data_IF_249092966203
#
_entry.id   IF_249092966203
#
_cell.length_a   1.000
_cell.length_b   1.000
_cell.length_c   1.000
_cell.angle_alpha   90.00
_cell.angle_beta   90.00
_cell.angle_gamma   90.00
#
_symmetry.space_group_name_H-M   'P 1'
#
loop_
_entity.id
_entity.type
_entity.pdbx_description
1 polymer ?
#
# COMPACT_ATOMS: atom_id res chain seq x y z
N UNK A 1 1.84 -1.83 28.42
CA UNK A 1 2.32 -1.96 26.95
C UNK A 1 1.47 -1.12 26.68
N UNK A 2 1.89 0.19 25.82
CA UNK A 2 1.19 1.22 25.69
C UNK A 2 0.35 1.00 24.10
N UNK A 3 -1.18 0.45 25.06
CA UNK A 3 -1.67 0.07 23.63
C UNK A 3 -2.32 1.58 23.01
N UNK A 4 -2.07 1.87 21.94
CA UNK A 4 -2.29 2.78 21.07
C UNK A 4 -4.05 2.79 21.17
N UNK A 5 -4.45 4.08 21.34
CA UNK A 5 -5.88 3.89 21.07
C UNK A 5 -6.14 4.26 19.49
N UNK A 6 -6.55 2.98 19.02
CA UNK A 6 -6.51 3.56 17.06
C UNK A 6 -8.41 3.85 17.20
N UNK A 7 -9.12 3.69 18.13
CA UNK A 7 -10.37 4.07 18.41
C UNK A 7 -10.35 6.35 18.15
N UNK A 8 -9.61 6.38 19.34
CA UNK A 8 -9.13 8.03 19.18
C UNK A 8 -8.66 8.39 17.91
N UNK A 9 -7.88 7.49 17.31
CA UNK A 9 -7.49 8.40 15.91
C UNK A 9 -8.40 8.20 14.75
N UNK A 10 -9.72 7.15 15.04
CA UNK A 10 -10.67 7.27 13.63
C UNK A 10 -11.85 7.84 14.44
N UNK A 11 -11.50 8.71 15.65
CA UNK A 11 -12.78 10.02 15.48
C UNK A 11 -12.22 11.19 15.70
N UNK A 12 -10.57 11.56 15.54
CA UNK A 12 -10.17 12.67 15.51
C UNK A 12 -10.49 13.14 14.18
N UNK A 13 -10.51 14.70 14.05
CA UNK A 13 -10.64 14.82 12.74
C UNK A 13 -9.40 14.66 11.66
N UNK A 14 -9.88 14.59 10.72
CA UNK A 14 -8.83 14.01 9.22
C UNK A 14 -7.90 15.26 9.01
N UNK A 15 -8.16 16.62 9.88
CA UNK A 15 -6.93 18.03 9.92
C UNK A 15 -6.38 17.43 10.75
N UNK A 16 -6.54 17.20 12.21
CA UNK A 16 -5.72 16.49 12.85
C UNK A 16 -4.78 15.55 12.43
N UNK A 17 -5.27 14.16 11.93
CA UNK A 17 -4.39 13.12 11.22
C UNK A 17 -3.64 13.89 10.25
N UNK A 18 -3.91 14.79 9.10
CA UNK A 18 -2.96 15.21 8.32
C UNK A 18 -2.29 15.85 8.94
N UNK A 19 -2.14 16.56 9.63
CA UNK A 19 -1.38 17.79 10.37
C UNK A 19 -0.23 16.74 11.36
N UNK A 20 -0.54 15.38 12.05
CA UNK A 20 0.42 14.66 12.67
C UNK A 20 1.23 13.96 11.34
N UNK A 21 0.75 13.51 10.47
CA UNK A 21 1.47 13.01 9.07
C UNK A 21 2.04 14.00 8.06
N UNK A 22 1.79 15.45 8.50
CA UNK A 22 2.27 16.83 7.36
C UNK A 22 4.12 16.28 6.79
N UNK A 23 4.85 16.02 7.18
CA UNK A 23 5.95 15.87 6.76
C UNK A 23 6.29 14.67 5.93
N UNK A 24 5.07 13.91 5.70
CA UNK A 24 5.83 12.59 4.36
C UNK A 24 4.70 13.40 3.32
N UNK A 25 4.15 14.61 3.12
CA UNK A 25 3.93 15.06 2.51
C UNK A 25 2.07 14.10 1.58
N UNK A 26 1.76 14.33 0.85
CA UNK A 26 -0.01 14.30 0.68
C UNK A 26 -0.51 13.80 2.14
N UNK A 27 -0.34 14.47 3.04
CA UNK A 27 -0.51 14.23 4.22
C UNK A 27 -2.53 13.93 4.16
N UNK A 28 -3.29 15.24 3.88
CA UNK A 28 -4.82 14.99 3.28
C UNK A 28 -5.66 14.07 2.62
N UNK A 29 -5.04 12.99 1.81
CA UNK A 29 -4.88 12.45 0.71
C UNK A 29 -5.18 11.22 1.75
N UNK A 30 -3.89 10.96 2.86
CA UNK A 30 -3.38 9.47 3.30
C UNK A 30 -4.38 9.69 4.42
N UNK A 31 -4.62 11.15 5.66
CA UNK A 31 -5.34 10.85 6.66
C UNK A 31 -6.76 11.04 6.15
N UNK A 32 -7.80 11.23 4.81
CA UNK A 32 -9.26 10.54 4.49
C UNK A 32 -8.90 9.10 4.42
N UNK A 33 -7.64 8.62 3.65
CA UNK A 33 -7.74 6.87 2.88
C UNK A 33 -7.53 6.31 4.87
N UNK A 34 -7.11 7.00 5.88
CA UNK A 34 -6.77 6.17 7.27
C UNK A 34 -7.89 5.96 7.82
N UNK A 35 -8.89 6.88 7.62
CA UNK A 35 -10.31 7.03 8.12
C UNK A 35 -11.06 6.30 7.82
N UNK A 36 -10.95 6.11 6.51
CA UNK A 36 -11.72 5.45 5.58
C UNK A 36 -11.98 3.76 5.87
N UNK A 37 -10.25 3.74 6.06
CA UNK A 37 -9.76 2.13 6.46
C UNK A 37 -10.17 1.66 7.95
N UNK A 38 -10.11 2.52 8.77
CA UNK A 38 -10.57 2.25 9.77
C UNK A 38 -12.43 2.09 10.46
N UNK A 39 -12.96 3.56 9.68
CA UNK A 39 -14.36 2.76 9.58
C UNK A 39 -15.08 1.48 8.57
N UNK A 40 -14.12 1.29 7.91
CA UNK A 40 -14.54 -0.07 7.25
C UNK A 40 -14.05 -1.11 7.86
N UNK A 41 -13.20 -0.97 8.89
CA UNK A 41 -12.69 -2.03 9.84
C UNK A 41 -13.55 -2.31 10.99
N UNK A 42 -14.36 -0.85 11.57
CA UNK A 42 -15.00 -1.02 12.97
C UNK A 42 -16.76 -1.91 12.19
N UNK A 43 -16.82 -1.18 11.02
CA UNK A 43 -18.03 -2.18 10.06
C UNK A 43 -17.64 -3.61 9.92
N UNK A 44 -16.77 -3.93 9.67
CA UNK A 44 -16.48 -5.36 9.16
C UNK A 44 -16.26 -6.16 10.34
N UNK A 45 -15.96 -5.81 11.20
CA UNK A 45 -15.30 -6.58 12.80
C UNK A 45 -15.36 -5.54 13.79
N UNK A 46 -16.83 -5.39 14.61
CA UNK A 46 -16.94 -4.43 15.58
C UNK A 46 -15.75 -4.77 16.76
N UNK A 47 -15.24 -5.94 16.69
CA UNK A 47 -14.27 -6.40 17.83
C UNK A 47 -13.02 -5.15 17.89
N UNK A 48 -13.03 -5.00 17.24
CA UNK A 48 -11.51 -3.80 16.83
C UNK A 48 -10.91 -3.49 15.52
N UNK A 49 -10.34 -2.53 15.91
CA UNK A 49 -9.19 -2.00 14.46
C UNK A 49 -8.18 -2.24 14.76
N UNK A 50 -8.51 -3.96 13.91
CA UNK A 50 -7.29 -5.00 14.25
C UNK A 50 -7.02 -6.15 12.76
N UNK A 51 -5.71 -6.02 12.38
CA UNK A 51 -5.39 -6.99 11.01
C UNK A 51 -4.47 -7.82 11.11
N UNK A 52 -4.48 -8.24 12.44
CA UNK A 52 -3.47 -9.33 12.81
C UNK A 52 -3.44 -10.93 12.26
N UNK A 53 -5.12 -10.91 12.11
CA UNK A 53 -5.93 -12.23 11.08
C UNK A 53 -5.33 -12.28 9.93
N UNK A 54 -4.81 -11.43 9.27
CA UNK A 54 -4.57 -11.91 7.65
C UNK A 54 -3.31 -12.27 8.03
N UNK A 55 -2.48 -12.09 9.04
CA UNK A 55 -1.42 -13.65 9.09
C UNK A 55 -1.78 -14.84 9.10
N UNK A 56 -2.94 -14.90 9.24
CA UNK A 56 -3.74 -16.76 9.43
C UNK A 56 -3.88 -17.40 8.29
N UNK A 57 -4.51 -16.30 7.31
CA UNK A 57 -4.66 -16.07 6.13
C UNK A 57 -4.32 -16.96 4.93
N UNK A 58 -4.84 -17.75 4.01
CA UNK A 58 -4.01 -18.16 2.47
C UNK A 58 -3.60 -16.75 1.83
N UNK A 59 -2.24 -16.79 2.04
CA UNK A 59 -1.57 -15.61 1.04
C UNK A 59 -2.30 -15.13 -0.31
N UNK A 60 -3.00 -15.63 -0.53
CA UNK A 60 -3.76 -14.79 -2.18
C UNK A 60 -5.13 -14.06 -1.01
N UNK A 61 -5.79 -14.64 -0.46
CA UNK A 61 -6.75 -13.87 0.35
C UNK A 61 -6.71 -12.56 0.96
N UNK A 62 -5.38 -12.71 1.50
CA UNK A 62 -4.55 -11.70 2.24
C UNK A 62 -4.67 -10.34 1.57
N UNK A 63 -3.64 -10.74 0.34
CA UNK A 63 -3.27 -9.93 -0.77
C UNK A 63 -4.74 -9.74 -1.45
N UNK A 64 -5.48 -10.19 -1.93
CA UNK A 64 -6.84 -9.09 -2.05
C UNK A 64 -7.43 -8.49 -1.54
N UNK A 65 -7.62 -8.77 0.06
CA UNK A 65 -8.27 -7.95 1.04
C UNK A 65 -7.12 -6.60 0.77
N UNK A 66 -5.98 -6.25 1.08
CA UNK A 66 -4.87 -5.25 1.09
C UNK A 66 -4.64 -4.79 -0.13
N UNK A 67 -4.95 -5.38 -1.45
CA UNK A 67 -5.78 -4.20 -2.72
C UNK A 67 -6.91 -3.49 -2.41
N UNK A 68 -7.87 -3.97 -1.46
CA UNK A 68 -9.39 -3.49 -1.71
C UNK A 68 -8.85 -2.20 -1.06
N UNK A 69 -7.83 -2.03 -0.18
CA UNK A 69 -7.37 -0.95 0.39
C UNK A 69 -7.73 0.52 -0.29
N UNK A 70 -8.41 1.56 -0.07
CA UNK A 70 -7.61 2.28 -1.21
C UNK A 70 -6.26 3.24 -0.63
N UNK A 71 -5.67 3.36 -1.62
CA UNK A 71 -4.13 3.69 -1.95
C UNK A 71 -3.45 2.70 -1.79
N UNK A 72 -3.58 1.77 -1.50
CA UNK A 72 -2.22 0.71 -1.70
C UNK A 72 -2.22 -0.21 -2.82
N UNK A 73 -1.21 0.07 -3.97
CA UNK A 73 -0.87 -0.56 -5.17
C UNK A 73 -0.23 -1.95 -4.14
N UNK A 74 -0.35 -2.78 -5.86
CA UNK A 74 0.85 -3.87 -5.35
C UNK A 74 2.00 -4.31 -5.26
N UNK A 75 3.10 -2.94 -5.21
CA UNK A 75 4.39 -2.95 -4.35
C UNK A 75 3.92 -2.47 -3.16
N UNK A 76 3.23 -2.05 -2.56
CA UNK A 76 2.98 -1.74 -1.11
C UNK A 76 2.40 -2.97 -0.77
N UNK A 77 1.06 -3.37 -1.18
CA UNK A 77 0.78 -4.93 -0.53
C UNK A 77 1.57 -5.66 -0.75
N UNK A 78 2.65 -6.25 -1.56
CA UNK A 78 3.39 -7.25 -1.59
C UNK A 78 4.98 -6.78 -0.81
N UNK A 79 4.99 -5.67 0.06
CA UNK A 79 6.11 -5.05 1.32
C UNK A 79 5.15 -5.58 2.44
N UNK A 80 3.85 -5.50 2.63
CA UNK A 80 3.10 -5.67 3.55
C UNK A 80 2.87 -7.20 3.80
N UNK A 81 3.15 -8.05 2.69
CA UNK A 81 2.88 -9.60 2.96
C UNK A 81 3.95 -9.99 3.37
N UNK A 82 5.25 -9.37 3.06
CA UNK A 82 6.62 -9.89 3.16
C UNK A 82 7.22 -9.44 4.48
N UNK A 83 6.90 -7.86 4.83
CA UNK A 83 7.45 -7.38 5.42
C UNK A 83 6.24 -7.87 7.24
N UNK A 84 5.23 -7.52 7.18
CA UNK A 84 4.38 -7.60 8.10
C UNK A 84 3.64 -9.18 8.43
N UNK A 85 3.30 -9.34 7.63
CA UNK A 85 2.54 -11.13 7.40
C UNK A 85 3.78 -12.27 7.15
N UNK A 86 4.81 -11.91 6.86
CA UNK A 86 6.03 -13.42 6.69
C UNK A 86 5.40 -14.32 5.49
N UNK A 87 4.30 -13.50 4.61
CA UNK A 87 4.88 -14.20 3.75
C UNK A 87 5.80 -14.40 2.42
N UNK A 88 5.75 -15.71 1.90
CA UNK A 88 6.71 -16.01 0.45
C UNK A 88 6.25 -14.41 -0.11
N UNK A 89 6.41 -13.53 -0.34
CA UNK A 89 6.33 -12.22 -1.32
C UNK A 89 7.40 -11.40 -1.57
N UNK A 90 7.47 -10.72 -2.97
CA UNK A 90 8.37 -9.92 -3.49
C UNK A 90 8.21 -9.04 -4.25
N UNK A 91 8.62 -7.68 -3.51
CA UNK A 91 7.93 -6.61 -3.68
C UNK A 91 8.72 -5.94 -4.58
N UNK A 92 8.53 -5.93 -5.86
CA UNK A 92 9.34 -4.79 -6.95
C UNK A 92 9.12 -3.58 -6.99
N UNK A 93 9.68 -3.38 -7.27
CA UNK A 93 10.20 -1.92 -7.37
C UNK A 93 10.76 -1.19 -8.49
N UNK A 94 10.53 0.25 -8.45
CA UNK A 94 11.55 0.43 -10.15
C UNK A 94 12.93 0.37 -9.50
N UNK A 95 13.54 0.41 -8.93
CA UNK A 95 15.41 0.08 -8.48
C UNK A 95 15.48 -1.32 -9.10
N UNK A 96 14.83 -1.91 -8.28
CA UNK A 96 14.81 -3.70 -8.54
C UNK A 96 14.44 -3.86 -9.59
N UNK A 97 13.30 -3.74 -10.46
CA UNK A 97 13.05 -3.84 -11.69
C UNK A 97 14.34 -3.08 -13.02
N UNK A 98 14.73 -1.92 -12.27
CA UNK A 98 15.44 -1.66 -13.69
C UNK A 98 16.87 -2.10 -13.34
N UNK A 99 17.73 -3.03 -12.33
CA UNK A 99 18.81 -3.92 -11.94
C UNK A 99 17.97 -4.93 -12.80
N UNK A 100 17.02 -5.45 -12.62
CA UNK A 100 16.94 -6.49 -13.02
C UNK A 100 17.05 -6.85 -14.93
N UNK A 101 16.55 -5.52 -15.01
CA UNK A 101 16.57 -5.27 -16.77
C UNK A 101 17.98 -4.94 -17.21
N UNK A 102 18.58 -4.81 -16.19
CA UNK A 102 20.02 -3.96 -16.73
C UNK A 102 21.41 -5.45 -16.41
N UNK A 103 20.59 -6.26 -15.94
CA UNK A 103 21.32 -7.52 -15.59
C UNK A 103 20.95 -8.90 -16.66
N UNK A 104 20.12 -8.35 -17.09
CA UNK A 104 19.37 -9.12 -17.91
C UNK A 104 18.12 -10.52 -17.71
N UNK A 105 18.33 -10.45 -16.60
CA UNK A 105 17.33 -11.48 -15.67
C UNK A 105 15.87 -11.39 -15.80
N UNK A 106 15.09 -10.41 -16.59
CA UNK A 106 13.57 -9.57 -17.19
C UNK A 106 13.94 -9.21 -18.10
N UNK A 107 13.45 -9.84 -19.66
CA UNK A 107 13.50 -9.32 -20.50
C UNK A 107 13.19 -7.56 -20.83
N UNK A 108 13.22 -6.68 -21.81
CA UNK A 108 12.65 -5.54 -21.66
C UNK A 108 11.12 -5.99 -22.55
N UNK A 109 10.34 -5.16 -22.38
CA UNK A 109 9.11 -5.28 -22.72
C UNK A 109 9.11 -4.62 -24.05
N UNK A 110 8.79 -5.26 -25.40
CA UNK A 110 9.22 -4.58 -26.39
C UNK A 110 8.50 -3.40 -26.56
N UNK A 111 8.89 -2.31 -26.89
CA UNK A 111 7.86 -0.95 -27.14
C UNK A 111 6.50 -1.16 -27.65
N UNK A 112 5.67 -0.85 -27.46
CA UNK A 112 4.21 -0.35 -28.25
C UNK A 112 4.48 0.89 -28.94
N UNK A 113 4.88 0.07 -30.53
CA UNK A 113 5.43 1.86 -31.28
C UNK A 113 6.30 3.00 -31.03
N UNK A 114 6.93 2.86 -31.53
CA UNK A 114 8.47 4.55 -31.42
C UNK A 114 7.63 5.76 -32.36
N UNK A 115 6.56 5.88 -31.16
CA UNK A 115 6.22 7.60 -31.74
C UNK A 115 7.42 8.71 -31.23
N UNK A 116 8.32 8.41 -32.22
CA UNK A 116 9.54 9.62 -32.17
C UNK A 116 8.88 10.58 -33.06
N UNK A 117 7.93 11.55 -32.97
CA UNK A 117 8.00 12.89 -33.87
C UNK A 117 8.85 13.51 -33.98
N UNK A 118 9.76 13.12 -35.21
CA UNK A 118 10.62 13.76 -35.57
C UNK A 118 10.02 15.52 -35.72
N UNK A 119 10.82 16.01 -35.13
CA UNK A 119 10.68 17.83 -35.38
C UNK A 119 11.34 17.72 -37.06
N UNK A 120 10.76 17.75 -37.88
CA UNK A 120 11.57 18.08 -39.09
C UNK A 120 11.77 19.59 -39.07
N UNK A 121 12.88 20.05 -39.25
CA UNK A 121 13.33 21.46 -39.55
C UNK A 121 13.23 22.11 -40.76
#
# INVERSE_FOLDING_TARGET
MDSIDWEAVRQADVGEIAAAIKERGQNNIIAARIKKLFDRLVKEHPIGIDLEWLRDLPPELAKKFLLEVDGLGLKSVECLRLLSLGHNAFPVDTNVARIAVRLGWVPLQPFAEPHIHLLSS
#
